data_IF_449638404324
#
_entry.id   IF_449638404324
#
_cell.length_a   1.000
_cell.length_b   1.000
_cell.length_c   1.000
_cell.angle_alpha   90.00
_cell.angle_beta   90.00
_cell.angle_gamma   90.00
#
_symmetry.space_group_name_H-M   'P 1'
#
loop_
_entity.id
_entity.type
_entity.pdbx_description
1 polymer ?
#
# COMPACT_ATOMS: atom_id res chain seq x y z
N UNK A 1 10.20 -17.61 -1.49
CA UNK A 1 8.94 -17.45 -3.03
C UNK A 1 8.18 -16.20 -2.05
N UNK A 2 7.32 -16.68 -0.49
CA UNK A 2 6.57 -15.65 0.25
C UNK A 2 7.57 -14.25 0.30
N UNK A 3 8.46 -13.88 0.53
CA UNK A 3 9.11 -13.03 0.96
C UNK A 3 8.93 -11.84 -0.48
N UNK A 4 9.13 -12.59 -1.45
CA UNK A 4 9.10 -12.03 -3.10
C UNK A 4 7.64 -11.94 -3.36
N UNK A 5 7.09 -12.41 -2.78
CA UNK A 5 5.38 -12.39 -3.19
C UNK A 5 4.46 -11.14 -2.88
N UNK A 6 4.98 -11.11 -1.04
CA UNK A 6 4.58 -9.94 -0.44
C UNK A 6 5.15 -8.92 -0.56
N UNK A 7 6.59 -8.71 -0.74
CA UNK A 7 6.83 -7.36 -1.78
C UNK A 7 6.14 -6.95 -3.05
N UNK A 8 6.18 -7.86 -3.82
CA UNK A 8 5.51 -7.40 -5.10
C UNK A 8 3.83 -7.50 -5.27
N UNK A 9 3.65 -7.65 -4.04
CA UNK A 9 2.03 -7.10 -3.84
C UNK A 9 1.42 -5.71 -3.15
N UNK A 10 3.27 -5.55 -2.29
CA UNK A 10 3.24 -4.20 -1.92
C UNK A 10 3.29 -3.08 -2.65
N UNK A 11 4.16 -3.49 -3.76
CA UNK A 11 4.38 -2.36 -4.51
C UNK A 11 3.22 -2.46 -5.62
N UNK A 12 2.15 -3.65 -5.92
CA UNK A 12 1.38 -3.17 -6.69
C UNK A 12 0.57 -2.64 -6.41
N UNK A 13 0.28 -2.51 -4.81
CA UNK A 13 -0.98 -2.04 -4.40
C UNK A 13 -0.59 -0.19 -4.56
N UNK A 14 0.22 0.43 -4.31
CA UNK A 14 0.49 1.73 -4.64
C UNK A 14 0.70 1.94 -6.03
N UNK A 15 2.01 1.13 -6.48
CA UNK A 15 1.91 1.79 -8.68
C UNK A 15 0.52 1.34 -9.40
N UNK A 16 0.07 0.57 -8.78
CA UNK A 16 -1.72 0.32 -9.81
C UNK A 16 -2.62 1.70 -8.98
N UNK A 17 -2.33 1.76 -7.70
CA UNK A 17 -3.31 3.26 -7.87
C UNK A 17 -2.67 4.20 -7.99
N UNK A 18 -1.40 4.61 -8.44
CA UNK A 18 -1.09 6.14 -9.29
C UNK A 18 -1.48 5.79 -10.48
N UNK A 19 -1.49 4.49 -11.43
CA UNK A 19 -1.73 4.29 -12.45
C UNK A 19 -3.00 4.59 -12.73
N UNK A 20 -4.21 4.13 -11.23
CA UNK A 20 -5.85 4.50 -12.10
C UNK A 20 -6.12 5.83 -11.58
N UNK A 21 -5.06 6.55 -11.30
CA UNK A 21 -5.47 8.17 -10.60
C UNK A 21 -5.07 9.06 -11.58
N UNK A 22 -4.16 8.78 -12.72
CA UNK A 22 -3.61 8.78 -14.01
C UNK A 22 -4.88 9.60 -14.81
N UNK A 23 -5.99 8.78 -14.96
CA UNK A 23 -7.16 9.00 -15.53
C UNK A 23 -7.78 10.25 -14.99
N UNK A 24 -7.60 11.03 -13.47
CA UNK A 24 -8.58 11.88 -12.95
C UNK A 24 -7.86 13.58 -13.82
N UNK A 25 -6.56 13.05 -14.13
CA UNK A 25 -5.85 14.21 -14.80
C UNK A 25 -5.85 14.25 -16.18
N UNK A 26 -5.74 13.36 -16.93
CA UNK A 26 -6.29 13.16 -18.02
C UNK A 26 -7.82 13.53 -18.32
N UNK A 27 -8.56 13.39 -17.63
CA UNK A 27 -9.84 13.99 -17.57
C UNK A 27 -10.02 15.58 -17.10
N UNK A 28 -8.83 16.09 -16.78
CA UNK A 28 -8.70 17.64 -16.32
C UNK A 28 -8.02 18.28 -18.00
N UNK A 29 -6.99 17.65 -18.21
CA UNK A 29 -6.45 17.87 -19.55
C UNK A 29 -7.22 17.93 -20.68
N UNK A 30 -8.41 16.87 -21.09
CA UNK A 30 -9.28 16.64 -22.42
C UNK A 30 -10.41 18.05 -22.17
N UNK A 31 -10.77 18.70 -20.87
CA UNK A 31 -11.50 19.13 -20.65
C UNK A 31 -12.97 18.93 -20.12
N UNK A 32 -12.99 17.46 -19.77
CA UNK A 32 -14.22 16.23 -19.57
C UNK A 32 -14.47 16.91 -17.87
N UNK A 33 -13.64 17.30 -17.16
CA UNK A 33 -13.73 17.58 -16.07
C UNK A 33 -14.60 19.28 -16.21
N UNK A 34 -14.72 20.10 -16.90
CA UNK A 34 -15.30 21.00 -17.30
C UNK A 34 -16.77 21.11 -17.29
N UNK A 35 -17.06 19.96 -18.35
CA UNK A 35 -18.49 19.74 -19.01
C UNK A 35 -18.83 18.94 -17.03
N UNK A 36 -18.12 18.40 -16.10
CA UNK A 36 -18.84 18.04 -15.01
C UNK A 36 -19.20 19.53 -14.29
N UNK A 37 -18.39 20.51 -14.47
CA UNK A 37 -18.40 21.62 -13.10
C UNK A 37 -19.21 22.43 -13.83
N UNK A 38 -19.90 22.39 -15.05
CA UNK A 38 -20.92 23.22 -15.43
C UNK A 38 -22.42 22.22 -14.86
N UNK A 39 -22.47 21.34 -14.30
CA UNK A 39 -23.32 20.26 -13.89
C UNK A 39 -23.90 20.82 -12.28
N UNK A 40 -24.94 20.91 -12.03
CA UNK A 40 -25.52 21.26 -10.34
C UNK A 40 -24.92 20.16 -9.64
N UNK A 41 -24.03 19.81 -9.83
CA UNK A 41 -22.92 18.19 -8.91
C UNK A 41 -21.79 19.10 -7.99
N UNK A 42 -21.85 18.86 -6.54
CA UNK A 42 -21.29 19.49 -6.29
C UNK A 42 -19.39 19.19 -6.75
N UNK A 43 -18.51 20.24 -6.37
CA UNK A 43 -17.06 19.39 -6.68
C UNK A 43 -16.79 18.11 -5.63
N UNK A 44 -17.14 18.45 -4.56
CA UNK A 44 -17.09 16.87 -3.48
C UNK A 44 -17.47 16.16 -3.86
N UNK A 45 -18.36 15.56 -4.54
CA UNK A 45 -19.52 14.83 -5.12
C UNK A 45 -18.34 14.04 -6.46
N UNK A 46 -17.95 14.80 -7.10
CA UNK A 46 -16.98 14.13 -8.34
C UNK A 46 -15.86 13.72 -7.72
N UNK A 47 -15.36 14.42 -6.91
CA UNK A 47 -13.46 14.35 -6.56
C UNK A 47 -13.65 12.71 -5.54
N UNK A 48 -14.95 12.45 -4.79
CA UNK A 48 -15.64 11.49 -4.42
C UNK A 48 -15.57 10.10 -5.48
N UNK A 49 -16.60 10.42 -6.05
CA UNK A 49 -16.77 9.61 -7.88
C UNK A 49 -15.40 8.96 -7.95
N UNK A 50 -14.21 9.68 -8.27
CA UNK A 50 -12.75 9.13 -8.70
C UNK A 50 -12.25 8.87 -7.93
N UNK A 51 -12.37 8.63 -6.53
CA UNK A 51 -11.48 8.49 -5.46
C UNK A 51 -12.22 6.52 -5.16
N UNK A 52 -13.65 6.37 -5.79
CA UNK A 52 -14.18 5.66 -5.93
C UNK A 52 -13.83 4.96 -6.86
N UNK A 53 -14.22 5.34 -7.98
CA UNK A 53 -13.80 4.60 -8.89
C UNK A 53 -11.94 4.00 -9.13
N UNK A 54 -11.19 4.73 -8.94
CA UNK A 54 -9.49 4.43 -8.75
C UNK A 54 -9.57 3.69 -7.51
N UNK A 55 -10.37 3.25 -6.42
CA UNK A 55 -10.40 2.35 -5.51
C UNK A 55 -10.69 0.88 -5.84
N UNK A 56 -11.82 1.24 -6.87
CA UNK A 56 -12.62 0.00 -7.02
C UNK A 56 -11.49 -0.58 -8.19
N UNK A 57 -11.34 0.71 -9.19
CA UNK A 57 -9.75 -0.65 -10.52
C UNK A 57 -9.21 -1.01 -9.52
N UNK A 58 -8.08 -0.36 -8.53
CA UNK A 58 -7.24 -0.72 -8.47
C UNK A 58 -7.25 -2.11 -7.29
N UNK A 59 -8.55 -2.03 -6.51
CA UNK A 59 -8.98 -3.40 -5.79
C UNK A 59 -8.98 -4.84 -6.56
N UNK A 60 -10.01 -4.61 -7.90
CA UNK A 60 -9.86 -5.43 -8.97
C UNK A 60 -8.37 -5.98 -9.06
N UNK A 61 -7.86 -5.11 -9.66
CA UNK A 61 -6.36 -5.81 -10.09
C UNK A 61 -5.54 -6.14 -9.20
N UNK A 62 -5.75 -5.58 -8.04
CA UNK A 62 -4.80 -6.12 -6.48
C UNK A 62 -5.34 -7.99 -6.47
N UNK A 63 -6.44 -7.91 -6.10
CA UNK A 63 -7.11 -9.41 -5.93
C UNK A 63 -6.54 -9.82 -6.89
N UNK A 64 -6.82 -9.51 -8.12
CA UNK A 64 -6.49 -10.62 -9.19
C UNK A 64 -5.33 -10.96 -9.10
N UNK A 65 -4.10 -9.99 -8.64
CA UNK A 65 -2.54 -10.40 -8.42
C UNK A 65 -1.99 -10.93 -7.36
N UNK A 66 -3.54 -10.97 -6.22
CA UNK A 66 -2.78 -11.71 -4.84
C UNK A 66 -3.91 -12.92 -5.45
N UNK A 67 -4.75 -13.11 -6.05
CA UNK A 67 -5.17 -14.92 -6.63
C UNK A 67 -4.25 -15.63 -7.43
N UNK A 68 -3.49 -15.07 -8.12
CA UNK A 68 -2.28 -15.41 -8.88
C UNK A 68 -1.24 -15.59 -7.99
N UNK A 69 -1.06 -14.84 -7.44
CA UNK A 69 0.44 -14.91 -5.93
C UNK A 69 -0.05 -16.31 -5.05
N UNK A 70 -1.29 -16.29 -4.78
CA UNK A 70 -1.70 -17.74 -3.87
C UNK A 70 -2.03 -19.15 -4.30
N UNK A 71 -2.64 -18.48 -6.02
CA UNK A 71 -2.33 -19.81 -6.86
C UNK A 71 -0.94 -20.52 -7.56
N UNK A 72 0.20 -19.91 -7.46
CA UNK A 72 1.93 -20.15 -7.49
C UNK A 72 2.40 -20.41 -6.27
N UNK A 73 1.73 -19.75 -5.01
CA UNK A 73 2.12 -20.80 -4.05
C UNK A 73 1.13 -22.08 -3.46
N UNK A 74 0.52 -22.50 -4.14
CA UNK A 74 -0.15 -23.57 -4.00
C UNK A 74 0.19 -24.72 -5.28
N UNK A 75 0.50 -24.40 -6.50
CA UNK A 75 0.96 -24.90 -7.70
C UNK A 75 2.94 -25.15 -7.30
N UNK A 76 3.42 -24.25 -6.42
CA UNK A 76 4.60 -24.54 -6.39
C UNK A 76 4.93 -25.74 -5.09
N UNK A 77 4.04 -26.01 -4.61
CA UNK A 77 4.01 -27.01 -3.32
C UNK A 77 4.73 -25.92 -1.95
N UNK A 78 4.73 -24.68 -1.61
CA UNK A 78 5.15 -24.20 -0.47
C UNK A 78 3.88 -23.06 0.31
N UNK A 79 3.32 -24.29 0.03
CA UNK A 79 1.99 -23.59 0.67
C UNK A 79 1.49 -24.27 2.56
N UNK A 80 1.70 -23.18 3.11
CA UNK A 80 1.91 -22.97 4.56
C UNK A 80 1.18 -22.11 5.38
N UNK A 81 -0.09 -21.36 4.24
CA UNK A 81 -0.43 -20.56 4.96
C UNK A 81 -2.34 -21.40 5.75
N UNK A 82 -2.62 -20.62 6.52
CA UNK A 82 -3.95 -20.86 7.10
C UNK A 82 -4.70 -20.48 6.57
N UNK A 83 -6.04 -20.77 6.64
CA UNK A 83 -7.51 -20.24 6.04
C UNK A 83 -7.87 -18.54 6.57
N UNK A 84 -6.63 -18.47 7.92
CA UNK A 84 -6.74 -17.26 8.89
C UNK A 84 -5.64 -15.96 8.00
N UNK A 85 -4.86 -16.72 7.74
CA UNK A 85 -3.50 -16.08 7.10
C UNK A 85 -3.69 -15.70 5.92
N UNK A 86 -4.70 -16.15 5.07
CA UNK A 86 -5.22 -15.90 3.86
C UNK A 86 -5.99 -15.28 4.03
N UNK A 87 -6.82 -14.90 4.82
CA UNK A 87 -8.04 -13.61 5.12
C UNK A 87 -7.30 -12.54 5.51
N UNK A 88 -6.72 -12.49 6.95
CA UNK A 88 -5.27 -11.39 7.03
C UNK A 88 -4.71 -10.68 5.73
N UNK A 89 -4.35 -11.80 5.23
CA UNK A 89 -3.66 -11.27 3.80
C UNK A 89 -4.77 -10.50 2.70
N UNK A 90 -5.63 -10.91 2.42
CA UNK A 90 -6.52 -9.91 2.28
C UNK A 90 -7.11 -8.53 2.57
N UNK A 91 -7.21 -8.19 4.29
CA UNK A 91 -7.63 -7.21 4.95
C UNK A 91 -6.17 -6.44 4.72
N UNK A 92 -4.85 -6.79 4.34
CA UNK A 92 -3.62 -5.80 4.51
C UNK A 92 -3.62 -5.37 2.91
N UNK A 93 -3.94 -6.26 1.92
CA UNK A 93 -4.25 -5.65 0.50
C UNK A 93 -4.86 -5.06 0.50
N UNK A 94 -6.07 -4.84 1.15
CA UNK A 94 -7.86 -3.93 0.88
C UNK A 94 -6.74 -2.37 1.53
N UNK A 95 -6.38 -2.67 2.72
CA UNK A 95 -6.04 -1.64 3.28
C UNK A 95 -4.93 -0.81 2.54
N UNK A 96 -4.03 -1.81 2.22
CA UNK A 96 -2.40 -1.09 1.58
C UNK A 96 -3.24 -0.27 0.23
N UNK A 97 -3.75 -1.24 -0.15
CA UNK A 97 -4.82 -0.30 -1.82
C UNK A 97 -5.24 0.85 -1.54
N UNK A 98 -6.14 1.02 -0.41
CA UNK A 98 -6.87 2.09 0.10
C UNK A 98 -6.06 3.26 0.92
N UNK A 99 -4.50 2.90 1.19
CA UNK A 99 -3.92 3.72 1.33
C UNK A 99 -3.24 4.78 0.34
N UNK A 100 -2.91 3.64 -0.66
CA UNK A 100 -2.23 4.01 -2.11
C UNK A 100 -2.89 5.06 -2.88
N UNK A 101 -3.97 4.34 -2.87
CA UNK A 101 -5.08 5.40 -3.89
C UNK A 101 -5.25 6.87 -2.94
N UNK A 102 -5.42 6.96 -1.67
CA UNK A 102 -5.81 8.13 -1.18
C UNK A 102 -4.21 9.18 -1.22
N UNK A 103 -3.74 8.47 -1.16
CA UNK A 103 -1.94 8.83 -1.25
C UNK A 103 -1.62 9.60 -2.74
N UNK A 104 -2.13 9.15 -3.77
CA UNK A 104 -2.20 9.28 -5.13
C UNK A 104 -3.35 10.18 -5.49
N UNK A 105 -4.21 10.06 -4.80
CA UNK A 105 -5.59 10.95 -4.50
C UNK A 105 -4.91 12.67 -4.47
N UNK A 106 -4.30 12.45 -3.50
CA UNK A 106 -3.73 13.58 -2.73
C UNK A 106 -2.56 14.30 -3.59
N UNK A 107 -1.83 13.70 -4.06
CA UNK A 107 -1.03 14.12 -5.09
C UNK A 107 -1.28 14.87 -6.43
N UNK A 108 -2.47 13.59 -7.04
CA UNK A 108 -2.58 14.17 -8.45
C UNK A 108 -3.72 15.06 -8.34
N UNK A 109 -4.26 15.27 -7.19
CA UNK A 109 -5.22 16.86 -7.33
C UNK A 109 -4.47 18.07 -7.78
N UNK A 110 -3.27 17.92 -7.76
CA UNK A 110 -2.47 19.38 -7.40
C UNK A 110 -2.12 19.22 -9.40
N UNK A 111 -2.01 18.28 -9.62
CA UNK A 111 -1.39 18.22 -11.04
C UNK A 111 -2.52 18.47 -12.04
N UNK A 112 -1.84 19.42 -13.27
CA UNK A 112 -2.24 20.09 -14.77
C UNK A 112 -2.32 19.59 -15.72
N UNK A 113 -1.28 18.94 -16.11
CA UNK A 113 -0.89 18.32 -17.36
C UNK A 113 -0.40 16.58 -17.05
N UNK A 114 -0.58 15.74 -18.12
CA UNK A 114 0.11 14.70 -18.32
C UNK A 114 1.44 14.38 -17.88
N UNK A 115 2.03 15.11 -18.45
CA UNK A 115 3.78 15.14 -18.53
C UNK A 115 3.97 15.26 -16.82
N UNK A 116 3.18 15.75 -15.77
CA UNK A 116 3.66 16.06 -14.14
C UNK A 116 3.03 14.54 -13.85
N UNK A 117 2.29 14.41 -14.32
CA UNK A 117 0.92 13.02 -13.62
C UNK A 117 2.30 11.80 -13.63
N UNK A 118 3.02 11.60 -15.41
CA UNK A 118 3.61 10.68 -15.40
C UNK A 118 5.12 10.59 -14.66
N UNK A 119 5.49 11.94 -14.56
CA UNK A 119 6.47 12.12 -14.08
C UNK A 119 6.25 11.57 -12.70
N UNK A 120 5.50 12.21 -11.79
CA UNK A 120 5.50 11.76 -10.10
C UNK A 120 5.26 10.35 -10.00
N UNK A 121 4.28 9.91 -10.63
CA UNK A 121 4.12 8.69 -10.95
C UNK A 121 5.31 7.49 -11.00
N UNK A 122 6.17 7.77 -11.83
CA UNK A 122 7.31 6.89 -11.73
C UNK A 122 8.11 7.33 -11.02
N UNK A 123 8.27 8.56 -10.32
CA UNK A 123 8.53 8.60 -9.27
C UNK A 123 8.72 7.61 -7.71
N UNK A 124 7.32 8.43 -7.77
CA UNK A 124 6.39 7.64 -6.65
C UNK A 124 6.60 5.88 -7.07
N UNK A 125 6.21 4.96 -8.08
CA UNK A 125 6.68 4.00 -8.03
C UNK A 125 8.01 2.73 -7.92
N UNK A 126 8.69 3.74 -8.19
CA UNK A 126 10.01 3.63 -8.29
C UNK A 126 10.90 3.77 -6.63
N UNK A 127 10.26 4.70 -5.86
CA UNK A 127 11.09 5.30 -4.93
C UNK A 127 9.87 4.47 -3.64
N UNK A 128 8.75 4.18 -4.06
CA UNK A 128 7.82 3.69 -2.86
C UNK A 128 8.46 2.03 -2.54
N UNK A 129 8.64 1.37 -3.50
CA UNK A 129 9.59 0.13 -3.42
C UNK A 129 10.58 0.05 -2.42
N UNK A 130 11.90 0.87 -2.56
CA UNK A 130 12.86 1.30 -1.39
C UNK A 130 12.08 1.62 -0.50
N UNK A 131 11.49 3.19 0.03
CA UNK A 131 11.14 3.60 0.79
C UNK A 131 10.61 2.71 1.97
N UNK A 132 9.24 1.71 1.52
CA UNK A 132 8.91 0.77 2.31
C UNK A 132 9.35 -0.44 2.79
N UNK A 133 10.45 -0.76 2.13
CA UNK A 133 11.08 -1.79 2.41
C UNK A 133 11.11 -3.12 1.81
N UNK A 134 10.20 -3.05 0.41
CA UNK A 134 9.60 -3.86 -0.39
C UNK A 134 10.93 -4.52 -1.10
N UNK A 135 11.65 -3.69 -1.91
CA UNK A 135 12.84 -4.58 -2.60
C UNK A 135 14.04 -4.79 -1.63
N UNK A 136 14.51 -3.69 -0.69
CA UNK A 136 15.51 -4.02 0.22
C UNK A 136 14.88 -4.04 1.78
N UNK A 137 15.01 -4.70 2.76
CA UNK A 137 15.04 -4.43 4.14
C UNK A 137 15.12 -3.48 4.41
N UNK A 138 14.43 -2.74 5.82
CA UNK A 138 14.13 -1.65 6.34
C UNK A 138 15.57 -2.14 7.30
N UNK A 139 15.96 -3.02 8.01
CA UNK A 139 16.93 -3.51 8.89
C UNK A 139 18.92 -3.10 8.39
N UNK A 140 18.73 -3.14 6.83
CA UNK A 140 20.15 -3.05 6.01
C UNK A 140 20.03 -1.47 5.96
N UNK A 141 19.03 -0.67 6.00
CA UNK A 141 19.59 0.96 6.36
C UNK A 141 20.24 1.84 7.45
N UNK A 142 21.04 2.28 7.43
CA UNK A 142 21.33 2.89 8.50
C UNK A 142 20.35 3.28 9.39
N UNK A 143 20.76 3.11 11.19
CA UNK A 143 20.24 3.89 11.89
C UNK A 143 19.26 5.27 11.95
N UNK A 144 20.06 6.49 11.34
CA UNK A 144 19.23 7.67 10.94
C UNK A 144 17.94 6.98 9.61
N UNK A 145 18.21 6.59 8.87
CA UNK A 145 17.16 6.29 7.61
C UNK A 145 16.19 5.91 8.13
N UNK A 146 16.65 4.52 8.75
CA UNK A 146 15.83 3.63 9.33
C UNK A 146 14.68 3.83 10.11
N UNK A 147 15.22 5.33 11.33
CA UNK A 147 14.43 6.00 12.09
C UNK A 147 13.17 7.12 11.02
N UNK A 148 13.80 7.31 9.90
CA UNK A 148 12.70 8.15 9.03
C UNK A 148 11.80 7.37 8.51
N UNK A 149 12.32 6.04 8.05
CA UNK A 149 11.47 5.24 7.05
C UNK A 149 9.99 4.39 8.11
N UNK A 150 10.48 4.67 9.08
CA UNK A 150 9.71 4.04 10.12
C UNK A 150 8.39 4.61 10.59
N UNK A 151 8.31 6.09 9.89
CA UNK A 151 7.52 6.96 10.58
C UNK A 151 6.46 6.99 8.99
N UNK A 152 6.42 6.24 7.87
CA UNK A 152 5.95 6.04 6.81
C UNK A 152 5.05 4.99 6.97
N UNK A 153 3.63 5.07 7.07
CA UNK A 153 2.31 4.68 6.68
C UNK A 153 2.91 3.37 6.20
N UNK A 154 2.97 3.11 4.98
CA UNK A 154 3.40 2.46 4.07
C UNK A 154 4.16 1.32 4.24
N UNK A 155 5.09 1.90 5.19
CA UNK A 155 5.79 0.63 5.98
C UNK A 155 5.16 -0.49 6.78
N UNK A 156 4.48 -0.02 7.54
CA UNK A 156 3.75 -0.52 8.19
C UNK A 156 2.79 -1.89 7.57
N UNK A 157 2.20 -1.03 6.09
CA UNK A 157 1.25 -2.10 5.50
C UNK A 157 2.36 -2.88 4.38
N UNK A 158 3.44 -2.77 4.13
CA UNK A 158 4.73 -3.66 3.84
C UNK A 158 4.80 -4.80 4.58
N UNK A 159 5.46 -4.47 6.15
CA UNK A 159 5.36 -5.48 7.23
C UNK A 159 4.30 -6.05 7.65
N UNK A 160 3.15 -6.30 7.64
CA UNK A 160 1.85 -6.41 7.80
C UNK A 160 1.74 -7.88 6.63
N UNK A 161 2.12 -7.30 5.35
CA UNK A 161 1.65 -8.21 4.25
C UNK A 161 2.91 -9.23 4.39
N UNK A 162 4.05 -8.49 4.84
CA UNK A 162 5.04 -9.80 5.02
C UNK A 162 5.28 -10.78 5.95
N UNK A 163 4.26 -10.23 7.29
CA UNK A 163 3.65 -11.09 8.38
C UNK A 163 3.11 -12.25 8.34
N UNK A 164 1.80 -11.83 7.58
CA UNK A 164 0.95 -12.45 7.18
C UNK A 164 1.25 -13.66 5.96
N UNK A 165 2.01 -12.91 4.96
CA UNK A 165 2.46 -13.77 4.16
C UNK A 165 3.44 -15.06 4.57
N UNK A 166 3.76 -14.71 5.78
CA UNK A 166 5.32 -15.91 6.09
C UNK A 166 4.89 -16.27 7.19
N UNK A 167 3.72 -16.43 7.90
CA UNK A 167 3.49 -16.46 9.23
C UNK A 167 3.19 -17.81 9.49
N UNK A 168 2.37 -18.94 8.04
CA UNK A 168 2.67 -20.34 8.22
C UNK A 168 4.06 -21.06 7.80
N UNK A 169 4.84 -20.27 7.37
CA UNK A 169 6.29 -20.64 7.27
C UNK A 169 6.99 -21.01 8.56
N UNK A 170 6.73 -19.53 9.34
CA UNK A 170 7.76 -19.52 10.56
C UNK A 170 7.04 -20.78 11.75
N UNK A 171 5.81 -21.00 11.67
CA UNK A 171 4.82 -21.90 12.09
C UNK A 171 5.85 -23.42 12.34
N UNK A 172 5.87 -23.63 11.18
CA UNK A 172 6.67 -24.68 10.48
C UNK A 172 7.86 -24.80 10.77
N UNK A 173 8.35 -24.17 10.58
CA UNK A 173 10.10 -23.47 11.57
C UNK A 173 10.21 -23.93 12.66
N UNK A 174 8.90 -23.92 13.32
CA UNK A 174 8.74 -23.85 15.12
C UNK A 174 8.94 -25.45 15.45
N UNK A 175 7.38 -25.80 14.58
CA UNK A 175 7.36 -27.20 14.66
C UNK A 175 8.60 -28.31 14.32
N UNK A 176 9.51 -28.04 13.22
CA UNK A 176 10.70 -28.52 13.21
C UNK A 176 11.73 -28.85 13.90
N UNK A 177 11.29 -27.73 15.54
CA UNK A 177 11.93 -27.75 16.53
C UNK A 177 13.66 -26.61 16.46
N UNK A 178 13.54 -25.96 15.15
CA UNK A 178 14.71 -24.84 15.12
C UNK A 178 14.45 -23.65 16.30
N UNK A 179 15.29 -23.34 16.76
CA UNK A 179 15.41 -22.24 18.22
C UNK A 179 14.54 -20.66 18.12
N UNK A 180 14.03 -21.12 18.80
CA UNK A 180 13.41 -19.48 18.87
C UNK A 180 14.24 -18.14 18.28
N UNK A 181 15.21 -18.53 18.96
CA UNK A 181 15.79 -17.10 18.85
C UNK A 181 16.16 -17.23 17.09
N UNK A 182 16.66 -18.11 16.40
CA UNK A 182 16.90 -18.28 15.17
C UNK A 182 15.92 -18.34 14.42
N UNK A 183 15.00 -18.47 14.29
CA UNK A 183 13.47 -17.73 13.66
C UNK A 183 13.42 -16.28 14.15
N UNK A 184 13.25 -15.97 14.91
CA UNK A 184 13.10 -14.30 16.00
C UNK A 184 14.12 -12.98 14.74
N UNK A 185 15.30 -13.92 14.61
CA UNK A 185 16.81 -13.43 13.76
C UNK A 185 15.92 -13.20 12.20
N UNK A 186 15.38 -14.74 11.86
CA UNK A 186 14.74 -14.73 10.20
C UNK A 186 13.69 -13.13 10.29
N UNK A 187 13.11 -13.37 11.03
CA UNK A 187 12.17 -12.55 11.58
C UNK A 187 12.09 -10.80 11.26
N UNK A 188 13.27 -10.65 12.05
CA UNK A 188 14.09 -9.37 12.43
C UNK A 188 14.72 -8.85 10.75
N UNK A 189 15.78 -9.60 10.28
CA UNK A 189 16.44 -8.96 8.87
C UNK A 189 15.33 -9.20 7.57
N UNK A 190 14.12 -9.66 7.41
CA UNK A 190 12.79 -9.58 6.56
C UNK A 190 12.24 -8.39 6.94
N UNK A 191 12.09 -7.88 8.26
CA UNK A 191 11.66 -6.61 8.21
C UNK A 191 9.90 -7.10 8.72
N UNK A 192 9.74 -8.61 9.36
CA UNK A 192 8.34 -9.21 9.62
C UNK A 192 8.06 -8.34 11.00
N UNK A 193 8.94 -7.99 11.86
CA UNK A 193 8.96 -7.33 13.09
C UNK A 193 9.34 -5.89 12.92
N UNK A 194 8.86 -4.42 12.50
CA UNK A 194 9.07 -3.31 12.96
C UNK A 194 9.51 -2.70 14.86
N UNK A 195 10.90 -2.31 14.38
CA UNK A 195 11.11 -1.60 15.47
C UNK A 195 11.03 -0.45 15.63
N UNK A 196 10.02 0.16 16.36
CA UNK A 196 9.97 2.03 16.89
C UNK A 196 10.87 2.56 17.69
N UNK A 197 11.85 2.83 17.59
CA UNK A 197 13.09 3.33 18.70
C UNK A 197 13.19 2.80 19.86
N UNK A 198 13.39 1.21 19.10
CA UNK A 198 13.89 0.31 19.96
C UNK A 198 12.71 -0.99 20.50
N UNK A 199 11.66 -0.13 20.52
CA UNK A 199 10.25 -0.67 20.74
C UNK A 199 9.63 -1.77 19.62
N UNK A 200 9.29 -2.90 20.21
CA UNK A 200 8.74 -3.80 19.00
C UNK A 200 7.48 -3.05 18.53
N UNK A 201 6.85 -2.96 17.32
CA UNK A 201 5.39 -2.30 16.82
C UNK A 201 4.32 -3.61 17.13
N UNK A 202 3.60 -3.60 17.94
CA UNK A 202 1.90 -4.43 17.96
C UNK A 202 1.63 -4.45 16.28
N UNK A 203 1.22 -5.89 16.01
CA UNK A 203 -0.07 -5.70 14.74
C UNK A 203 -1.04 -4.52 14.95
N UNK A 204 -1.46 -4.68 15.69
CA UNK A 204 -2.98 -3.83 16.23
C UNK A 204 -2.50 -2.16 16.46
N UNK A 205 -0.99 -1.72 16.40
CA UNK A 205 -0.82 -0.30 16.31
C UNK A 205 -0.03 0.04 14.59
N UNK A 206 0.18 -1.02 14.03
CA UNK A 206 0.46 -0.80 12.71
C UNK A 206 -0.61 -1.05 11.64
N UNK A 207 -2.04 -1.79 12.05
CA UNK A 207 -3.42 -1.20 11.54
C UNK A 207 -3.38 -0.36 11.55
N UNK A 208 -3.88 0.64 13.10
CA UNK A 208 -4.08 2.11 13.58
C UNK A 208 -3.67 2.90 12.87
N UNK A 209 -2.41 2.80 12.78
CA UNK A 209 -1.14 3.18 11.76
C UNK A 209 -1.66 4.14 10.22
N UNK A 210 -2.00 2.33 9.85
CA UNK A 210 -2.52 2.45 8.64
C UNK A 210 -3.59 3.04 8.18
N UNK A 211 -4.24 2.78 8.74
CA UNK A 211 -6.01 3.14 8.89
C UNK A 211 -6.07 4.52 9.36
N UNK A 212 -5.63 5.03 10.03
CA UNK A 212 -5.19 6.80 10.61
C UNK A 212 -4.55 7.54 9.39
N UNK A 213 -3.94 7.09 8.58
CA UNK A 213 -3.25 7.65 7.46
C UNK A 213 -4.04 7.38 6.36
N UNK A 214 -4.89 6.63 6.33
CA UNK A 214 -5.85 6.15 5.01
C UNK A 214 -6.71 7.72 5.40
N UNK A 215 -7.30 7.40 6.38
CA UNK A 215 -8.80 8.97 6.69
C UNK A 215 -7.91 10.04 6.73
N UNK A 216 -6.53 10.54 7.36
CA UNK A 216 -6.31 11.74 6.90
C UNK A 216 -6.03 11.73 5.74
N UNK A 217 -5.67 11.12 4.93
CA UNK A 217 -4.99 11.26 3.76
C UNK A 217 -6.55 11.80 2.56
N UNK A 218 -7.54 10.54 2.80
CA UNK A 218 -8.92 10.90 2.27
C UNK A 218 -9.69 12.63 2.52
N UNK A 219 -9.53 12.64 4.14
CA UNK A 219 -10.09 13.68 4.55
C UNK A 219 -9.54 14.73 3.93
N UNK A 220 -8.00 14.87 4.21
CA UNK A 220 -6.86 16.15 2.98
C UNK A 220 -7.70 16.00 1.75
N UNK A 221 -7.81 15.32 1.00
CA UNK A 221 -8.53 15.40 -0.20
C UNK A 221 -9.84 15.69 -0.81
N UNK A 222 -10.67 15.41 -0.08
CA UNK A 222 -12.18 16.00 -0.03
C UNK A 222 -11.61 17.47 0.43
N UNK A 223 -10.88 17.89 1.43
CA UNK A 223 -11.19 19.57 1.79
C UNK A 223 -10.71 20.56 0.76
N UNK A 224 -9.20 19.44 0.45
CA UNK A 224 -8.65 20.65 -1.40
C UNK A 224 -9.80 20.17 -2.20
N UNK A 225 -10.68 19.57 -2.24
CA UNK A 225 -11.65 19.22 -3.33
C UNK A 225 -12.96 20.69 -2.78
N UNK A 226 -13.00 20.90 -1.56
CA UNK A 226 -14.23 21.97 -1.51
C UNK A 226 -14.03 23.31 -1.48
N UNK A 227 -12.52 23.13 -1.38
CA UNK A 227 -11.93 24.76 -1.35
C UNK A 227 -11.41 25.19 -2.55
N UNK A 228 -11.56 24.59 -3.92
CA UNK A 228 -11.24 24.65 -4.87
C UNK A 228 -12.34 25.43 -5.56
N UNK A 229 -13.59 25.16 -5.21
CA UNK A 229 -14.67 25.74 -5.94
C UNK A 229 -15.12 27.03 -5.52
N UNK A 230 -14.52 27.50 -4.31
CA UNK A 230 -14.29 29.08 -3.93
C UNK A 230 -13.31 30.21 -5.06
N UNK A 231 -12.74 29.68 -5.32
CA UNK A 231 -11.81 30.36 -6.75
C UNK A 231 -12.45 30.19 -7.98
#
# INVERSE_FOLDING_TARGET
>A
AGQLISSLLAVCCVTVAVCANLQMVSDKVSGARRDLAVSPVRSSTVSLAYFCASSLVTLIVNFVALGASLAYLALGGCWYMTAQDVLLLVLDVFLLTLFGVSLSSCLYAYLTTNGQASAIGTIISTTYGFICGAYMPISNYPDGLRKVLSFLPGTYGTCLLRNHALAGVYDSMADEGLPAEFVDGIRESIDCSLTFFGHPVSVGVMYAVLIGAILLLTGVYVLMSSARRQR
#
